data_IF_655185022265
#
_entry.id   IF_655185022265
#
_cell.length_a   1.000
_cell.length_b   1.000
_cell.length_c   1.000
_cell.angle_alpha   90.00
_cell.angle_beta   90.00
_cell.angle_gamma   90.00
#
_symmetry.space_group_name_H-M   'P 1'
#
loop_
_entity.id
_entity.type
_entity.pdbx_description
1 polymer ?
#
# COMPACT_ATOMS: atom_id res chain seq x y z
N UNK A 1 -11.24 2.69 11.95
CA UNK A 1 -11.16 2.01 10.64
C UNK A 1 -12.95 2.41 9.82
N UNK A 2 -12.63 3.37 8.66
CA UNK A 2 -13.60 4.24 7.95
C UNK A 2 -14.08 3.10 6.83
N UNK A 3 -15.32 2.21 7.45
CA UNK A 3 -15.61 1.13 6.58
C UNK A 3 -16.56 1.48 5.44
N UNK A 4 -16.97 3.12 5.47
CA UNK A 4 -17.37 3.82 4.25
C UNK A 4 -16.43 3.68 2.91
N UNK A 5 -15.26 4.78 3.08
CA UNK A 5 -14.17 5.38 2.42
C UNK A 5 -13.63 3.69 1.67
N UNK A 6 -13.50 2.37 2.37
CA UNK A 6 -12.77 1.21 2.18
C UNK A 6 -13.82 0.40 1.00
N UNK A 7 -15.47 1.09 1.62
CA UNK A 7 -16.60 0.70 0.55
C UNK A 7 -16.27 1.21 -0.96
N UNK A 8 -15.91 2.34 -0.70
CA UNK A 8 -16.21 3.27 -1.52
C UNK A 8 -14.81 2.85 -2.44
N UNK A 9 -13.59 2.81 -2.00
CA UNK A 9 -11.99 1.94 -2.41
C UNK A 9 -12.54 0.99 -3.79
N UNK A 10 -13.28 -0.37 -2.60
CA UNK A 10 -13.44 -1.58 -3.40
C UNK A 10 -14.64 -1.39 -4.70
N UNK A 11 -15.46 -0.32 -4.29
CA UNK A 11 -16.33 0.14 -5.15
C UNK A 11 -15.56 0.31 -6.72
N UNK A 12 -14.99 1.17 -6.86
CA UNK A 12 -14.17 2.23 -7.65
C UNK A 12 -13.10 1.14 -8.37
N UNK A 13 -12.62 0.16 -7.48
CA UNK A 13 -11.37 -0.67 -7.96
C UNK A 13 -12.54 -1.46 -9.22
N UNK A 14 -13.44 -2.59 -8.66
CA UNK A 14 -14.10 -3.30 -9.01
C UNK A 14 -14.23 -2.74 -10.27
N UNK A 15 -15.22 -1.52 -10.24
CA UNK A 15 -15.45 -1.02 -11.80
C UNK A 15 -14.64 -0.81 -12.94
N UNK A 16 -13.34 -0.41 -12.19
CA UNK A 16 -12.48 -0.31 -13.16
C UNK A 16 -11.63 -1.82 -13.70
N UNK A 17 -11.48 -3.18 -12.96
CA UNK A 17 -11.50 -3.88 -13.17
C UNK A 17 -12.44 -4.44 -14.29
N UNK A 18 -13.98 -4.09 -13.65
CA UNK A 18 -14.72 -4.90 -14.57
C UNK A 18 -14.70 -4.34 -16.09
N UNK A 19 -13.94 -3.24 -16.41
CA UNK A 19 -13.79 -2.70 -17.40
C UNK A 19 -12.66 -3.43 -17.93
N UNK A 20 -11.83 -4.25 -17.61
CA UNK A 20 -10.61 -4.90 -17.98
C UNK A 20 -9.61 -3.94 -17.70
N UNK A 21 -9.93 -3.18 -16.95
CA UNK A 21 -8.02 -2.54 -16.24
C UNK A 21 -7.71 -3.17 -15.44
N UNK A 22 -6.03 -3.69 -15.45
CA UNK A 22 -5.46 -4.33 -14.36
C UNK A 22 -5.43 -3.22 -13.20
N UNK A 23 -5.51 -3.40 -12.34
CA UNK A 23 -5.38 -2.49 -10.62
C UNK A 23 -4.83 -3.20 -10.01
N UNK A 24 -4.06 -3.00 -9.24
CA UNK A 24 -3.41 -3.39 -7.90
C UNK A 24 -3.11 -2.41 -6.63
N UNK A 25 -4.03 -2.92 -5.99
CA UNK A 25 -4.34 -1.89 -4.41
C UNK A 25 -2.65 -1.77 -3.27
N UNK A 26 -1.95 -0.82 -3.31
CA UNK A 26 -1.10 -1.00 -2.49
C UNK A 26 -1.62 -0.36 -1.25
N UNK A 27 -1.79 -0.81 0.07
CA UNK A 27 -2.14 -0.91 0.88
C UNK A 27 -1.38 -0.63 2.50
N UNK A 28 -1.79 0.19 3.21
CA UNK A 28 -1.00 0.29 4.32
C UNK A 28 -1.95 0.12 5.81
N UNK A 29 -1.73 -0.10 6.94
CA UNK A 29 -2.71 -0.08 8.19
C UNK A 29 -2.77 -1.43 8.89
N UNK A 30 -1.65 -2.06 8.81
CA UNK A 30 -1.79 -3.74 9.37
C UNK A 30 -1.30 -3.70 10.82
N UNK A 31 -0.81 -2.58 11.44
CA UNK A 31 0.12 -2.13 12.46
C UNK A 31 -1.40 -1.26 13.31
N UNK A 32 -2.43 -0.42 12.59
CA UNK A 32 -3.41 -0.42 13.13
C UNK A 32 -4.94 -1.61 13.80
N UNK A 33 -4.63 -2.05 12.37
CA UNK A 33 -5.48 -3.60 12.68
C UNK A 33 -5.38 -3.87 13.48
N UNK A 34 -4.00 -4.21 13.81
CA UNK A 34 -3.56 -4.99 14.96
C UNK A 34 -4.06 -4.72 16.30
N UNK A 35 -3.63 -3.40 16.27
CA UNK A 35 -4.34 -2.72 17.53
C UNK A 35 -4.92 -3.24 18.12
N UNK A 36 -6.61 -2.47 17.18
CA UNK A 36 -7.62 -2.78 17.51
C UNK A 36 -7.99 -4.24 17.31
N UNK A 37 -7.48 -5.01 16.81
CA UNK A 37 -7.94 -6.64 17.41
C UNK A 37 -7.33 -7.02 18.41
N UNK A 38 -6.17 -6.51 18.94
CA UNK A 38 -5.84 -6.97 20.16
C UNK A 38 -5.94 -5.78 21.22
N UNK A 39 -6.86 -4.92 21.44
CA UNK A 39 -7.24 -4.04 22.31
C UNK A 39 -6.16 -3.29 23.01
N UNK A 40 -5.35 -3.18 22.13
CA UNK A 40 -3.75 -2.40 22.20
C UNK A 40 -4.06 -0.62 22.06
N UNK A 41 -4.14 0.02 23.38
CA UNK A 41 -3.88 1.41 23.25
C UNK A 41 -2.92 2.34 22.86
N UNK A 42 -1.69 1.93 22.72
CA UNK A 42 -0.66 2.33 21.98
C UNK A 42 0.68 1.30 21.12
N UNK A 43 0.95 1.77 20.18
CA UNK A 43 1.92 0.95 19.31
C UNK A 43 3.35 0.60 20.30
N UNK A 44 3.64 -0.78 20.56
CA UNK A 44 4.75 -1.32 21.46
C UNK A 44 5.64 -0.37 20.93
N UNK A 45 6.64 -0.69 21.71
CA UNK A 45 8.15 -0.32 21.52
C UNK A 45 9.03 -1.57 21.05
N UNK A 46 8.97 -2.50 21.40
CA UNK A 46 9.94 -3.24 21.00
C UNK A 46 9.53 -3.57 19.45
N UNK A 47 10.27 -4.10 18.45
CA UNK A 47 10.19 -4.11 17.71
C UNK A 47 9.53 -5.46 17.11
N UNK A 48 9.87 -7.05 17.84
CA UNK A 48 9.19 -7.95 17.62
C UNK A 48 7.69 -7.52 18.52
N UNK A 49 7.61 -7.11 19.33
CA UNK A 49 6.29 -6.90 19.30
C UNK A 49 5.34 -6.04 18.18
N UNK A 50 5.48 -5.41 17.48
CA UNK A 50 5.49 -4.29 16.70
C UNK A 50 5.19 -5.58 15.54
N UNK A 51 5.86 -6.48 15.12
CA UNK A 51 5.99 -7.33 14.01
C UNK A 51 4.83 -8.24 14.66
N UNK A 52 4.65 -8.75 15.36
CA UNK A 52 3.57 -9.74 15.87
C UNK A 52 2.26 -8.75 15.96
N UNK A 53 1.95 -7.71 16.31
CA UNK A 53 0.64 -6.50 15.83
C UNK A 53 0.29 -6.57 14.68
N UNK A 54 1.49 -6.15 13.77
CA UNK A 54 1.41 -6.33 12.10
C UNK A 54 0.91 -7.17 11.93
N UNK A 55 1.01 -8.28 12.21
CA UNK A 55 1.33 -10.05 11.55
C UNK A 55 -0.15 -9.85 12.01
N UNK A 56 -0.60 -10.21 12.88
CA UNK A 56 -2.37 -10.09 13.36
C UNK A 56 -3.11 -8.90 12.93
N UNK A 57 -2.75 -7.98 12.56
CA UNK A 57 -3.29 -6.69 11.94
C UNK A 57 -3.85 -7.15 10.33
N UNK A 58 -2.88 -7.99 9.47
CA UNK A 58 -2.33 -7.82 8.31
C UNK A 58 -3.90 -9.11 7.91
N UNK A 59 -3.92 -10.37 8.93
CA UNK A 59 -4.98 -11.28 8.94
C UNK A 59 -6.45 -10.42 8.70
N UNK A 60 -6.74 -9.44 9.76
CA UNK A 60 -8.34 -8.81 9.88
C UNK A 60 -7.92 -7.53 8.59
N UNK A 61 -7.34 -7.02 8.01
CA UNK A 61 -7.20 -6.17 6.80
C UNK A 61 -7.76 -6.73 6.14
N UNK A 62 -6.76 -8.20 5.32
CA UNK A 62 -7.01 -8.99 4.45
C UNK A 62 -8.70 -9.75 4.42
N UNK A 63 -9.09 -9.49 5.52
CA UNK A 63 -10.46 -10.72 6.04
C UNK A 63 -11.19 -9.39 5.61
N UNK A 64 -11.35 -8.09 5.73
CA UNK A 64 -11.84 -6.94 5.49
C UNK A 64 -12.07 -6.55 4.23
N UNK A 65 -11.20 -6.89 3.20
CA UNK A 65 -10.53 -6.85 1.89
C UNK A 65 -11.53 -7.17 1.22
N UNK A 66 -11.73 -9.08 1.53
CA UNK A 66 -11.95 -9.77 0.94
C UNK A 66 -13.67 -9.85 1.18
N UNK A 67 -14.22 -9.35 2.10
CA UNK A 67 -15.48 -9.47 2.59
C UNK A 67 -16.39 -7.98 1.64
N UNK A 68 -15.67 -6.84 2.00
CA UNK A 68 -16.21 -5.54 0.40
C UNK A 68 -15.88 -6.10 -0.29
N UNK A 69 -14.78 -6.45 -1.09
CA UNK A 69 -14.45 -6.66 -2.52
C UNK A 69 -15.37 -8.01 -2.98
N UNK A 70 -16.01 -9.01 -2.01
CA UNK A 70 -16.73 -10.28 -2.88
C UNK A 70 -18.15 -9.33 -2.70
N UNK A 71 -18.56 -8.23 -2.73
CA UNK A 71 -20.37 -7.59 -2.38
C UNK A 71 -20.03 -6.89 -4.16
N UNK A 72 -18.73 -6.96 -4.67
CA UNK A 72 -19.06 -6.37 -6.04
C UNK A 72 -18.33 -7.61 -6.94
N UNK A 73 -18.45 -8.93 -6.21
CA UNK A 73 -17.76 -9.88 -6.97
C UNK A 73 -16.45 -10.18 -7.54
N UNK A 74 -16.06 -9.27 -6.78
CA UNK A 74 -14.23 -9.27 -7.68
C UNK A 74 -13.03 -9.96 -5.94
N UNK A 75 -12.38 -11.21 -6.49
CA UNK A 75 -11.66 -11.63 -5.64
C UNK A 75 -10.46 -10.45 -5.71
N UNK A 76 -10.33 -10.89 -4.72
CA UNK A 76 -8.96 -10.39 -4.20
C UNK A 76 -7.43 -11.34 -3.63
N UNK A 77 -6.18 -10.59 -3.85
CA UNK A 77 -5.04 -12.02 -3.08
C UNK A 77 -4.34 -10.79 -2.38
N UNK A 78 -3.22 -11.57 -1.67
CA UNK A 78 -2.10 -10.80 -0.54
C UNK A 78 -1.30 -11.14 -1.17
N UNK A 79 -0.26 -10.17 -1.42
CA UNK A 79 1.35 -9.95 -1.46
C UNK A 79 1.66 -9.71 -0.67
N UNK A 80 2.84 -10.00 -0.11
CA UNK A 80 3.68 -9.02 1.01
C UNK A 80 5.40 -9.27 0.57
N UNK A 81 5.68 -8.07 0.28
CA UNK A 81 7.13 -7.96 -0.67
C UNK A 81 7.91 -7.07 0.75
N UNK A 82 8.75 -7.94 0.85
CA UNK A 82 10.49 -6.83 1.24
C UNK A 82 11.04 -5.93 0.20
N UNK A 83 11.23 -4.80 0.87
CA UNK A 83 11.95 -3.50 -0.28
C UNK A 83 13.10 -4.31 -1.27
N UNK A 84 13.42 -5.25 -0.50
CA UNK A 84 15.09 -5.99 -1.13
C UNK A 84 14.51 -6.99 -2.49
N UNK A 85 12.94 -7.16 -2.94
CA UNK A 85 12.64 -7.74 -3.49
C UNK A 85 13.46 -7.11 -5.05
N UNK A 86 13.43 -6.35 -4.98
CA UNK A 86 13.99 -5.05 -6.58
C UNK A 86 15.42 -5.60 -6.91
N UNK A 87 16.13 -6.04 -5.31
CA UNK A 87 17.80 -6.43 -4.92
C UNK A 87 17.73 -7.91 -5.97
N UNK A 88 17.32 -8.40 -5.54
CA UNK A 88 17.74 -9.92 -6.13
C UNK A 88 16.97 -10.51 -7.17
N UNK A 89 17.34 -10.21 -8.20
CA UNK A 89 16.71 -11.05 -9.73
C UNK A 89 15.45 -11.88 -9.42
N UNK A 90 15.91 -13.64 -9.15
CA UNK A 90 15.15 -14.49 -8.47
C UNK A 90 14.18 -13.85 -8.19
N UNK A 91 13.98 -13.24 -7.04
CA UNK A 91 12.85 -12.60 -6.15
C UNK A 91 12.07 -11.64 -6.77
N UNK A 92 12.72 -10.26 -7.14
CA UNK A 92 11.81 -9.90 -8.73
C UNK A 92 11.08 -10.74 -9.80
N UNK A 93 11.91 -11.21 -10.63
CA UNK A 93 11.45 -12.75 -11.97
C UNK A 93 9.99 -13.58 -10.79
N UNK A 94 10.09 -13.88 -9.65
CA UNK A 94 8.97 -14.45 -9.06
C UNK A 94 8.07 -13.75 -8.51
N UNK A 95 7.98 -12.53 -8.02
CA UNK A 95 7.19 -11.24 -7.74
C UNK A 95 6.25 -11.26 -9.39
N UNK A 96 7.27 -10.66 -10.50
CA UNK A 96 6.09 -10.17 -11.77
C UNK A 96 5.61 -11.32 -11.86
N UNK A 97 6.06 -12.85 -12.10
CA UNK A 97 5.20 -13.85 -12.64
C UNK A 97 3.75 -14.25 -11.60
N UNK A 98 4.20 -13.46 -10.08
CA UNK A 98 2.84 -13.64 -9.25
C UNK A 98 2.02 -12.93 -9.69
N UNK A 99 2.04 -11.34 -10.25
CA UNK A 99 1.51 -10.48 -10.41
C UNK A 99 1.03 -11.20 -11.83
N UNK A 100 1.34 -11.05 -12.65
CA UNK A 100 1.14 -11.59 -14.28
C UNK A 100 -0.16 -13.00 -14.00
N UNK A 101 0.28 -13.61 -13.33
CA UNK A 101 -0.31 -15.21 -12.72
C UNK A 101 -2.06 -14.40 -12.30
N UNK A 102 -2.10 -13.19 -11.47
CA UNK A 102 -3.43 -13.26 -10.83
C UNK A 102 -3.88 -12.02 -11.54
N UNK A 103 -3.22 -11.60 -12.59
CA UNK A 103 -4.30 -10.51 -13.54
C UNK A 103 -4.54 -11.74 -14.80
N UNK A 104 -3.81 -12.85 -14.99
CA UNK A 104 -4.65 -14.05 -15.94
C UNK A 104 -5.83 -14.17 -15.35
N UNK A 105 -5.82 -14.69 -14.07
CA UNK A 105 -6.89 -15.39 -13.02
C UNK A 105 -7.83 -14.03 -12.68
N UNK A 106 -7.87 -13.05 -12.83
CA UNK A 106 -8.94 -11.79 -12.76
C UNK A 106 -8.98 -11.71 -11.64
N UNK A 107 -8.13 -11.69 -10.72
CA UNK A 107 -8.20 -11.43 -9.25
C UNK A 107 -7.11 -9.77 -9.31
N UNK A 108 -7.58 -9.27 -8.29
CA UNK A 108 -6.96 -7.55 -7.85
C UNK A 108 -5.93 -7.91 -6.58
N UNK A 109 -4.31 -8.20 -7.11
CA UNK A 109 -3.84 -8.12 -6.23
C UNK A 109 -3.53 -6.93 -4.91
N UNK A 110 -3.49 -7.04 -3.62
CA UNK A 110 -3.72 -6.24 -2.65
C UNK A 110 -2.06 -6.35 -2.18
N UNK A 111 -1.44 -5.35 -1.81
CA UNK A 111 0.00 -5.62 -1.61
C UNK A 111 -0.11 -5.22 -0.56
N UNK A 112 1.26 -4.92 0.39
CA UNK A 112 1.70 -4.42 1.55
C UNK A 112 3.26 -4.97 2.27
N UNK A 113 3.47 -4.67 2.72
CA UNK A 113 4.62 -4.67 3.26
C UNK A 113 4.44 -6.14 4.23
N UNK A 114 5.96 -6.91 4.19
CA UNK A 114 6.35 -7.82 4.82
C UNK A 114 6.23 -7.62 6.21
N UNK A 115 5.66 -6.77 7.05
CA UNK A 115 6.19 -6.01 8.54
C UNK A 115 6.97 -7.44 9.57
N UNK A 116 6.44 -8.67 9.13
CA UNK A 116 6.91 -9.60 10.26
C UNK A 116 7.90 -10.36 9.90
N UNK A 117 8.85 -9.32 8.84
CA UNK A 117 10.66 -10.22 8.35
C UNK A 117 11.24 -8.81 8.19
N UNK A 118 10.43 -7.84 7.65
CA UNK A 118 11.39 -6.88 7.21
C UNK A 118 11.89 -6.00 8.53
N UNK A 119 12.94 -5.88 8.54
CA UNK A 119 14.34 -5.01 9.30
C UNK A 119 14.38 -3.36 9.43
N UNK A 120 13.87 -3.45 8.30
CA UNK A 120 14.41 -1.58 7.76
C UNK A 120 13.37 -0.85 8.79
N UNK A 121 12.42 -1.48 9.50
CA UNK A 121 11.67 -0.85 10.39
C UNK A 121 12.48 0.21 11.89
N UNK A 122 14.09 -0.44 11.72
CA UNK A 122 14.16 -0.10 12.64
C UNK A 122 15.20 1.34 12.66
N UNK A 123 15.59 1.72 12.08
CA UNK A 123 15.62 3.30 11.49
C UNK A 123 14.43 4.50 11.65
N UNK A 124 14.07 5.05 12.51
CA UNK A 124 13.13 5.94 12.93
C UNK A 124 13.54 7.09 12.24
N UNK A 125 14.60 7.42 11.78
CA UNK A 125 15.11 9.07 11.22
C UNK A 125 14.26 9.22 9.57
N UNK A 126 13.72 8.35 9.25
CA UNK A 126 13.34 8.54 7.55
C UNK A 126 11.51 8.31 8.06
N UNK A 127 10.38 9.03 8.24
CA UNK A 127 9.03 9.03 8.56
C UNK A 127 8.51 9.21 7.45
N UNK A 128 8.83 8.68 6.18
CA UNK A 128 8.47 9.13 4.97
C UNK A 128 7.57 7.85 4.71
N UNK A 129 6.39 7.82 4.51
CA UNK A 129 5.13 6.39 4.14
C UNK A 129 5.75 5.36 3.69
N UNK A 130 6.25 4.25 4.26
CA UNK A 130 6.76 3.25 3.59
C UNK A 130 6.38 2.29 2.52
N UNK A 131 4.95 2.66 2.51
CA UNK A 131 4.46 2.12 1.65
C UNK A 131 4.16 3.08 0.44
N UNK A 132 4.68 4.54 0.19
CA UNK A 132 4.29 5.23 -0.74
C UNK A 132 5.96 4.75 -1.65
N UNK A 133 6.90 4.43 -0.80
CA UNK A 133 7.80 3.47 -1.63
C UNK A 133 7.71 2.55 -2.41
N UNK A 134 6.58 1.51 -1.14
CA UNK A 134 6.63 0.02 -1.97
C UNK A 134 5.42 0.16 -3.56
N UNK A 135 4.74 1.65 -3.49
CA UNK A 135 3.73 1.99 -4.50
C UNK A 135 4.53 1.30 -5.68
N UNK A 136 5.52 2.59 -5.48
CA UNK A 136 6.26 2.94 -6.60
C UNK A 136 7.44 1.76 -6.99
N UNK A 137 7.57 1.44 -5.91
CA UNK A 137 8.49 -0.26 -6.51
C UNK A 137 7.35 -1.32 -7.30
N UNK A 138 6.56 -1.33 -6.33
CA UNK A 138 5.07 -2.39 -7.05
C UNK A 138 4.94 -1.49 -8.66
N UNK A 139 4.40 -0.31 -9.05
CA UNK A 139 3.84 0.21 -10.29
C UNK A 139 5.37 0.34 -11.70
N UNK A 140 6.35 -0.27 -11.03
CA UNK A 140 7.56 -0.31 -11.96
C UNK A 140 7.62 -2.01 -11.70
N UNK A 141 7.53 -2.86 -11.05
CA UNK A 141 7.59 -4.32 -11.16
C UNK A 141 6.59 -4.68 -12.40
N UNK A 142 5.17 -3.99 -12.27
CA UNK A 142 3.90 -4.58 -13.45
C UNK A 142 3.91 -3.57 -14.17
N UNK A 143 5.29 -2.56 -14.35
CA UNK A 143 5.14 -2.01 -15.68
C UNK A 143 3.54 -1.01 -16.06
N UNK A 144 3.58 -0.53 -14.80
CA UNK A 144 1.70 0.17 -14.81
C UNK A 144 2.12 1.81 -15.69
N UNK A 145 1.04 2.03 -16.11
CA UNK A 145 0.62 2.92 -16.98
C UNK A 145 0.56 4.23 -16.16
N UNK A 146 0.04 4.32 -14.83
CA UNK A 146 -0.22 4.96 -14.01
C UNK A 146 -0.61 4.40 -12.51
N UNK A 147 0.51 5.31 -11.88
CA UNK A 147 0.14 5.40 -10.08
C UNK A 147 -0.52 6.36 -9.61
N UNK A 148 -1.71 6.11 -9.01
CA UNK A 148 -1.99 7.08 -7.99
C UNK A 148 -2.04 6.54 -6.66
N UNK A 149 -1.38 8.09 -5.91
CA UNK A 149 -1.17 7.45 -4.55
C UNK A 149 -2.25 8.86 -3.60
N UNK A 150 -3.13 8.11 -3.22
CA UNK A 150 -3.64 8.54 -1.87
C UNK A 150 -3.36 9.38 -0.88
N UNK A 151 -3.37 10.43 -0.39
CA UNK A 151 -2.97 11.12 0.44
C UNK A 151 -3.76 11.88 1.33
N UNK A 152 -3.89 12.09 2.41
CA UNK A 152 -3.92 13.22 3.29
C UNK A 152 -3.89 14.51 2.95
N UNK A 153 -3.30 15.23 1.96
CA UNK A 153 -3.02 16.11 1.76
C UNK A 153 -3.54 16.32 -0.05
N UNK A 154 -3.68 17.92 -0.39
CA UNK A 154 -4.59 18.12 -1.35
C UNK A 154 -3.61 17.70 -3.14
N UNK A 155 -1.91 16.55 -2.42
CA UNK A 155 -1.22 16.61 -3.80
C UNK A 155 0.27 17.10 -3.36
N UNK A 156 1.24 17.67 -4.18
CA UNK A 156 2.65 17.99 -4.52
C UNK A 156 2.37 20.02 -3.83
N UNK A 157 3.53 19.89 -2.88
CA UNK A 157 3.58 21.56 -2.65
C UNK A 157 5.08 21.66 -2.63
N UNK A 158 5.43 22.72 -2.74
CA UNK A 158 6.87 22.92 -3.01
C UNK A 158 7.37 22.81 -1.26
N UNK A 159 6.52 23.12 -0.62
CA UNK A 159 6.89 23.31 1.58
C UNK A 159 5.89 22.54 2.18
N UNK A 160 6.41 22.19 2.97
CA UNK A 160 5.49 20.84 3.86
C UNK A 160 4.15 22.36 4.51
N UNK A 161 2.49 21.74 3.90
CA UNK A 161 1.31 22.67 4.17
C UNK A 161 1.12 22.88 5.84
N UNK A 162 1.67 21.40 6.25
CA UNK A 162 1.17 21.75 7.82
C UNK A 162 2.21 22.61 8.54
N UNK A 163 3.34 23.07 8.09
CA UNK A 163 4.69 23.97 8.52
C UNK A 163 4.55 25.08 8.22
N UNK A 164 4.14 25.59 6.57
CA UNK A 164 4.45 26.95 6.13
C UNK A 164 2.76 27.47 5.53
N UNK A 165 2.69 28.42 6.27
CA UNK A 165 1.07 28.91 5.85
C UNK A 165 1.11 29.11 4.27
N UNK A 166 2.09 29.79 3.78
CA UNK A 166 2.53 29.61 2.44
C UNK A 166 2.72 28.86 1.47
N UNK A 167 2.67 27.73 1.46
CA UNK A 167 3.07 26.65 0.88
C UNK A 167 2.33 26.60 -0.15
N UNK A 168 2.81 26.38 -1.47
CA UNK A 168 1.85 26.29 -2.26
C UNK A 168 1.97 24.91 -3.53
N UNK A 169 0.64 24.77 -3.71
CA UNK A 169 0.24 23.62 -4.43
C UNK A 169 0.97 23.12 -5.99
N UNK A 170 1.41 22.28 -5.94
CA UNK A 170 2.13 22.44 -7.47
C UNK A 170 0.74 21.08 -8.25
N UNK A 171 0.32 22.03 -9.35
CA UNK A 171 -0.57 21.09 -10.10
C UNK A 171 -0.21 20.11 -10.87
N UNK A 172 1.01 20.04 -11.31
CA UNK A 172 1.77 19.61 -12.59
C UNK A 172 3.13 19.61 -12.44
N UNK A 173 4.06 18.55 -12.67
CA UNK A 173 5.33 18.44 -12.56
C UNK A 173 5.61 17.78 -13.84
N UNK A 174 5.73 18.57 -15.01
CA UNK A 174 6.49 18.40 -16.31
C UNK A 174 7.44 16.99 -15.98
N UNK A 175 8.63 17.52 -15.09
CA UNK A 175 10.18 17.27 -14.99
C UNK A 175 10.26 17.19 -13.91
N UNK A 176 10.93 16.12 -13.51
CA UNK A 176 11.57 16.08 -11.68
C UNK A 176 12.95 16.18 -12.23
N UNK A 177 13.16 17.60 -11.46
CA UNK A 177 14.52 18.66 -11.05
C UNK A 177 14.95 18.40 -9.91
N UNK A 178 16.07 19.05 -9.75
CA UNK A 178 16.88 19.29 -8.02
C UNK A 178 15.76 20.02 -7.06
N UNK A 179 15.03 20.80 -7.60
CA UNK A 179 14.00 21.70 -6.67
C UNK A 179 12.98 20.90 -6.00
N UNK A 180 12.59 19.92 -6.65
CA UNK A 180 11.55 19.02 -6.87
C UNK A 180 12.21 17.46 -5.77
#
# INVERSE_FOLDING_TARGET
INLEKIDQLAFVISSLHNKGIEVVLVSSGAMGFGLNVLDLDKRPVEVGKQQAVSSVGQVAMMSLYSQVFAHYQTKVSQLLLTRDVVEYPESLSNAINAFDSLFELGVVPVVNENDAVSVDEMDHATKFGDNDRLSAIVAKIVGADLLIMLSDIDGLFDKNPNIYEDATLRSYVPEITEEI
#
